data_IF_018278613000
#
_entry.id   IF_018278613000
#
_cell.length_a   1.000
_cell.length_b   1.000
_cell.length_c   1.000
_cell.angle_alpha   90.00
_cell.angle_beta   90.00
_cell.angle_gamma   90.00
#
_symmetry.space_group_name_H-M   'P 1'
#
loop_
_entity.id
_entity.type
_entity.pdbx_description
1 polymer ?
#
# COMPACT_ATOMS: atom_id res chain seq x y z
N UNK A 1 10.44 30.54 -0.28
CA UNK A 1 9.70 29.33 0.09
C UNK A 1 11.23 28.41 0.78
N UNK A 2 10.83 27.54 1.58
CA UNK A 2 11.78 26.75 2.60
C UNK A 2 11.96 25.46 2.01
N UNK A 3 12.69 24.81 1.78
CA UNK A 3 12.43 23.33 1.13
C UNK A 3 11.95 22.63 2.08
N UNK A 4 11.14 21.48 1.55
CA UNK A 4 10.51 20.27 2.72
C UNK A 4 11.28 19.50 3.42
N UNK A 5 10.98 19.82 4.75
CA UNK A 5 11.69 18.78 5.51
C UNK A 5 11.26 17.21 5.15
N UNK A 6 12.63 16.86 4.71
CA UNK A 6 12.16 15.09 5.26
C UNK A 6 11.94 14.88 6.29
N UNK A 7 11.00 13.35 5.25
CA UNK A 7 10.17 12.46 6.23
C UNK A 7 10.40 11.25 6.11
N UNK A 8 10.63 10.08 7.04
CA UNK A 8 10.04 8.59 7.12
C UNK A 8 8.54 8.38 6.94
N UNK A 9 8.36 7.86 5.99
CA UNK A 9 6.98 7.12 5.99
C UNK A 9 7.32 5.50 6.94
N UNK A 10 6.48 5.99 8.32
CA UNK A 10 6.62 4.82 9.12
C UNK A 10 5.82 3.42 8.75
N UNK A 11 4.47 3.49 7.66
CA UNK A 11 3.62 2.17 7.53
C UNK A 11 3.37 2.47 6.38
N UNK A 12 3.93 1.71 5.27
CA UNK A 12 3.30 1.25 3.62
C UNK A 12 2.87 -0.46 3.94
N UNK A 13 1.80 0.10 2.73
CA UNK A 13 2.11 -2.08 2.10
C UNK A 13 2.20 -1.91 0.56
N UNK A 14 3.06 -2.68 -0.05
CA UNK A 14 2.69 -3.56 -1.39
C UNK A 14 2.04 -4.73 -1.21
N UNK A 15 1.55 -4.89 -2.58
CA UNK A 15 1.11 -6.00 -2.77
C UNK A 15 0.64 -6.22 -5.10
N UNK A 16 0.98 -7.59 -5.32
CA UNK A 16 0.90 -8.30 -6.28
C UNK A 16 -0.58 -8.65 -6.02
N UNK A 17 -1.45 -8.27 -6.83
CA UNK A 17 -2.53 -9.25 -7.09
C UNK A 17 -2.47 -10.69 -7.98
N UNK A 18 -3.34 -11.77 -8.50
CA UNK A 18 -3.47 -12.83 -9.07
C UNK A 18 -2.82 -13.82 -8.58
N UNK A 19 -1.99 -13.82 -7.09
CA UNK A 19 -1.31 -15.23 -6.86
C UNK A 19 -2.42 -15.75 -5.84
N UNK A 20 -2.99 -15.01 -4.86
CA UNK A 20 -4.02 -15.51 -4.14
C UNK A 20 -3.00 -15.31 -2.44
N UNK A 21 -2.51 -14.53 -2.38
CA UNK A 21 -1.11 -14.53 -1.35
C UNK A 21 -2.02 -13.28 -0.52
N UNK A 22 -2.94 -12.35 -0.88
CA UNK A 22 -3.81 -11.60 0.08
C UNK A 22 -5.40 -12.40 0.75
N UNK A 23 -5.63 -13.15 1.28
CA UNK A 23 -6.96 -13.25 0.86
C UNK A 23 -8.30 -12.89 1.59
N UNK A 24 -7.76 -11.82 2.13
CA UNK A 24 -8.52 -10.96 2.78
C UNK A 24 -8.74 -9.13 1.61
N UNK A 25 -8.17 -9.48 0.50
CA UNK A 25 -8.23 -8.96 -1.12
C UNK A 25 -8.35 -9.32 -1.85
N UNK A 26 -8.20 -10.64 -2.31
CA UNK A 26 -7.98 -11.62 -3.44
C UNK A 26 -9.33 -12.53 -2.91
N UNK A 27 -10.01 -12.23 -1.84
CA UNK A 27 -11.68 -12.81 -1.94
C UNK A 27 -12.72 -12.77 -3.22
N UNK A 28 -13.44 -13.77 -3.63
CA UNK A 28 -14.42 -13.60 -4.23
C UNK A 28 -16.00 -12.41 -3.66
N UNK A 29 -15.77 -12.51 -2.52
CA UNK A 29 -16.60 -11.81 -2.29
C UNK A 29 -16.14 -11.15 -0.88
N UNK A 30 -15.34 -10.35 -0.95
CA UNK A 30 -14.63 -9.28 -0.03
C UNK A 30 -15.87 -8.67 0.59
N UNK A 31 -15.79 -9.34 1.93
CA UNK A 31 -16.20 -8.59 3.56
C UNK A 31 -15.93 -7.40 3.58
N UNK A 32 -16.69 -6.36 3.94
CA UNK A 32 -16.60 -5.01 4.82
C UNK A 32 -14.91 -5.36 5.09
N UNK A 33 -13.68 -4.40 4.90
CA UNK A 33 -13.11 -4.90 6.04
C UNK A 33 -13.08 -4.20 6.84
N UNK A 34 -12.06 -4.11 8.16
CA UNK A 34 -12.29 -3.33 8.94
C UNK A 34 -11.89 -1.54 9.20
N UNK A 35 -11.44 -1.61 7.76
CA UNK A 35 -11.26 -0.06 7.25
C UNK A 35 -11.98 0.01 6.22
N UNK A 36 -12.47 -0.25 5.41
CA UNK A 36 -13.28 0.33 4.52
C UNK A 36 -13.78 -0.79 3.62
N UNK A 37 -14.48 0.09 2.41
CA UNK A 37 -14.55 -0.99 0.75
C UNK A 37 -12.99 -1.14 0.46
N UNK A 38 -13.16 -2.56 -0.05
CA UNK A 38 -12.28 -3.29 -0.99
C UNK A 38 -11.89 -2.56 -2.54
N UNK A 39 -12.71 -2.38 -3.07
CA UNK A 39 -13.01 -2.43 -4.05
C UNK A 39 -11.72 -1.88 -4.64
N UNK A 40 -11.55 -0.49 -4.13
CA UNK A 40 -10.33 0.71 -4.84
C UNK A 40 -8.73 0.25 -4.59
N UNK A 41 -8.54 -0.66 -3.85
CA UNK A 41 -7.35 -2.13 -3.64
C UNK A 41 -7.49 -2.46 -4.37
N UNK A 42 -8.03 -2.88 -5.51
CA UNK A 42 -8.30 -4.67 -6.19
C UNK A 42 -7.47 -3.67 -7.12
N UNK A 43 -6.35 -3.35 -7.57
CA UNK A 43 -5.41 -3.30 -8.24
C UNK A 43 -3.66 -3.36 -7.45
N UNK A 44 -2.82 -4.13 -8.10
CA UNK A 44 -1.11 -3.66 -7.88
C UNK A 44 -1.28 -2.30 -7.57
N UNK A 45 -0.17 -2.49 -6.12
CA UNK A 45 0.15 -1.62 -5.36
C UNK A 45 1.79 -1.63 -5.60
N UNK A 46 2.70 -1.45 -6.48
CA UNK A 46 3.83 -1.39 -6.55
C UNK A 46 4.95 -0.07 -5.92
N UNK A 47 6.01 -0.01 -5.72
CA UNK A 47 7.45 1.00 -5.32
C UNK A 47 7.04 2.32 -6.05
N UNK A 48 6.44 1.95 -7.52
CA UNK A 48 6.40 2.82 -8.47
C UNK A 48 4.68 3.92 -8.47
N UNK A 49 4.33 2.92 -7.34
CA UNK A 49 2.78 3.52 -7.64
C UNK A 49 3.36 4.63 -6.57
N UNK A 50 3.37 3.99 -4.98
CA UNK A 50 4.03 4.56 -4.09
C UNK A 50 4.55 6.41 -4.35
N UNK A 51 5.96 6.03 -5.00
CA UNK A 51 6.93 7.43 -5.41
C UNK A 51 6.16 8.21 -5.82
N UNK A 52 4.78 8.01 -6.93
CA UNK A 52 3.77 9.03 -7.95
C UNK A 52 3.04 9.01 -6.84
N UNK A 53 2.64 8.36 -6.07
CA UNK A 53 1.89 8.84 -4.88
C UNK A 53 1.95 10.00 -3.74
N UNK A 54 3.41 9.90 -3.62
CA UNK A 54 4.21 10.85 -2.51
C UNK A 54 5.26 11.46 -3.21
N UNK A 55 4.69 11.80 -4.35
CA UNK A 55 5.48 12.95 -5.40
C UNK A 55 5.99 14.40 -4.51
N UNK A 56 4.78 14.56 -4.08
CA UNK A 56 4.48 15.89 -2.98
C UNK A 56 5.67 16.39 -1.68
N UNK A 57 5.82 15.19 -1.45
CA UNK A 57 6.77 14.86 -0.13
C UNK A 57 8.23 14.59 -0.40
N UNK A 58 9.37 14.90 0.61
CA UNK A 58 10.83 14.85 0.59
C UNK A 58 10.77 13.26 1.86
N UNK A 59 10.32 11.75 0.76
CA UNK A 59 10.67 10.65 1.80
C UNK A 59 12.08 10.60 1.49
N UNK A 60 12.88 10.77 2.97
CA UNK A 60 14.12 10.16 2.96
C UNK A 60 14.51 8.55 3.28
N UNK A 61 13.20 8.15 3.72
CA UNK A 61 13.11 6.51 3.80
C UNK A 61 11.82 6.05 3.99
N UNK A 62 11.43 4.97 4.06
CA UNK A 62 9.99 3.90 4.26
C UNK A 62 10.12 2.76 4.88
N UNK A 63 8.97 2.19 5.61
CA UNK A 63 9.02 1.15 6.24
C UNK A 63 8.00 0.03 5.58
N UNK A 64 8.11 -0.55 4.78
CA UNK A 64 7.64 -1.54 4.20
C UNK A 64 6.85 -2.82 4.95
N UNK A 65 5.54 -2.75 5.51
CA UNK A 65 4.73 -4.23 6.19
C UNK A 65 4.15 -4.94 5.59
N UNK A 66 4.22 -6.31 5.86
CA UNK A 66 3.40 -7.15 4.93
C UNK A 66 2.40 -6.79 4.97
N UNK A 67 1.42 -7.30 4.02
CA UNK A 67 0.43 -7.06 3.70
C UNK A 67 -1.06 -8.01 4.50
N UNK A 68 -0.78 -8.58 5.67
CA UNK A 68 -1.09 -9.52 5.96
C UNK A 68 -1.15 -10.80 5.04
N UNK A 69 -0.16 -11.15 4.38
CA UNK A 69 0.16 -12.26 3.20
C UNK A 69 0.43 -13.61 3.65
N UNK A 70 -0.39 -13.99 2.90
CA UNK A 70 -0.44 -15.93 3.07
C UNK A 70 0.60 -16.68 1.82
N UNK A 71 1.43 -17.18 2.67
CA UNK A 71 2.67 -17.98 2.16
C UNK A 71 1.99 -19.73 1.22
#
# INVERSE_FOLDING_TARGET
MTAPWPIIDCHHHFWRLGKGNYPWLEAADPQPHRYGPVAPLLRDYLPGDYRRDTAAFKIAGSVHIEAEWNP
#
